data_IF_848662107134
#
_entry.id   IF_848662107134
#
_cell.length_a   1.000
_cell.length_b   1.000
_cell.length_c   1.000
_cell.angle_alpha   90.00
_cell.angle_beta   90.00
_cell.angle_gamma   90.00
#
_symmetry.space_group_name_H-M   'P 1'
#
loop_
_entity.id
_entity.type
_entity.pdbx_description
1 polymer ?
2 polymer ?
3 non-polymer ?
4 non-polymer ?
5 water ?
#
# COMPACT_ATOMS: atom_id res chain seq x y z
N UNK A 8 -24.94 -5.32 -1.97
CA UNK A 8 -23.44 -5.41 -1.89
C UNK A 8 -22.61 -4.44 -2.78
N UNK A 9 -21.41 -4.07 -2.30
CA UNK A 9 -20.58 -3.15 -3.03
C UNK A 9 -19.34 -3.81 -3.59
N UNK A 10 -18.82 -3.32 -4.70
CA UNK A 10 -17.57 -3.86 -5.25
C UNK A 10 -16.39 -3.08 -4.66
N UNK A 11 -15.27 -3.77 -4.44
CA UNK A 11 -14.05 -3.11 -3.95
C UNK A 11 -13.66 -1.99 -4.91
N UNK A 12 -13.14 -0.89 -4.37
CA UNK A 12 -12.63 0.18 -5.23
C UNK A 12 -11.49 -0.42 -6.02
N UNK A 13 -11.42 -0.17 -7.35
CA UNK A 13 -10.31 -0.76 -8.14
C UNK A 13 -8.94 -0.15 -7.86
N UNK A 14 -7.92 -1.01 -7.94
CA UNK A 14 -6.55 -0.57 -7.74
C UNK A 14 -6.03 0.24 -8.92
N UNK A 15 -5.00 1.06 -8.67
CA UNK A 15 -4.31 1.77 -9.75
C UNK A 15 -2.86 1.83 -9.27
N UNK A 16 -1.93 1.92 -10.21
CA UNK A 16 -0.53 1.99 -9.84
C UNK A 16 -0.27 3.15 -8.87
N UNK A 17 0.69 2.96 -7.96
CA UNK A 17 1.10 4.05 -7.08
C UNK A 17 1.86 5.09 -7.88
N UNK A 18 2.44 4.70 -9.03
CA UNK A 18 3.18 5.66 -9.87
C UNK A 18 4.59 5.99 -9.34
N UNK A 19 5.38 6.71 -10.14
CA UNK A 19 6.75 7.06 -9.76
C UNK A 19 6.90 8.04 -8.63
N UNK A 20 5.80 8.76 -8.27
CA UNK A 20 5.92 9.78 -7.21
C UNK A 20 5.27 9.36 -5.90
N UNK A 21 5.04 8.07 -5.73
CA UNK A 21 4.40 7.53 -4.56
C UNK A 21 5.13 8.02 -3.28
N UNK A 22 6.42 8.36 -3.38
CA UNK A 22 7.16 8.84 -2.20
C UNK A 22 6.58 10.07 -1.57
N UNK A 23 5.99 10.94 -2.37
CA UNK A 23 5.44 12.16 -1.83
C UNK A 23 4.45 11.83 -0.73
N UNK A 24 3.51 10.94 -1.01
CA UNK A 24 2.52 10.63 0.00
C UNK A 24 2.90 9.62 1.06
N UNK A 25 3.80 8.69 0.74
CA UNK A 25 4.09 7.66 1.71
C UNK A 25 5.47 7.72 2.39
N UNK A 26 6.45 8.37 1.76
CA UNK A 26 7.82 8.53 2.32
C UNK A 26 8.25 9.97 1.96
N UNK A 27 7.52 10.98 2.43
CA UNK A 27 7.90 12.36 2.05
C UNK A 27 9.37 12.80 2.24
N UNK A 28 10.00 12.26 3.26
CA UNK A 28 11.40 12.60 3.53
C UNK A 28 12.26 12.13 2.33
N UNK A 29 11.88 11.06 1.65
CA UNK A 29 12.65 10.60 0.49
C UNK A 29 12.45 11.54 -0.68
N UNK A 30 11.31 12.22 -0.72
CA UNK A 30 11.08 13.21 -1.79
C UNK A 30 11.47 14.63 -1.33
N UNK A 31 12.16 14.71 -0.19
CA UNK A 31 12.61 15.99 0.38
C UNK A 31 11.54 16.97 0.77
N UNK A 32 10.52 16.43 1.39
CA UNK A 32 9.40 17.21 1.88
C UNK A 32 9.33 17.05 3.41
N UNK A 33 9.51 18.12 4.16
CA UNK A 33 9.39 17.99 5.60
C UNK A 33 8.09 18.64 5.94
N UNK A 34 7.08 17.86 6.26
CA UNK A 34 5.80 18.44 6.59
C UNK A 34 5.22 17.77 7.82
N UNK A 35 5.60 16.52 8.08
CA UNK A 35 5.12 15.80 9.25
C UNK A 35 6.18 15.78 10.36
N UNK A 36 5.75 15.77 11.62
CA UNK A 36 6.71 15.68 12.71
C UNK A 36 7.02 14.18 12.91
N UNK A 37 5.98 13.35 12.90
CA UNK A 37 6.18 11.90 12.98
C UNK A 37 6.13 11.28 11.60
N UNK A 38 7.21 10.67 11.16
CA UNK A 38 7.26 10.06 9.84
C UNK A 38 7.34 8.52 9.91
N UNK A 39 6.49 7.81 9.17
CA UNK A 39 6.51 6.36 9.17
C UNK A 39 7.78 5.93 8.46
N UNK A 40 8.46 4.89 8.97
CA UNK A 40 9.73 4.48 8.37
C UNK A 40 9.98 2.97 8.39
N UNK A 41 11.22 2.59 8.14
CA UNK A 41 11.59 1.18 8.02
C UNK A 41 12.26 0.62 9.28
N UNK A 42 12.08 1.27 10.41
CA UNK A 42 12.72 0.74 11.63
C UNK A 42 11.66 0.23 12.57
N UNK A 43 11.54 -1.07 12.69
CA UNK A 43 10.52 -1.66 13.54
C UNK A 43 11.05 -1.95 14.98
N UNK A 44 12.34 -1.71 15.21
CA UNK A 44 12.96 -2.02 16.52
C UNK A 44 12.98 -0.81 17.41
N UNK A 45 12.32 -0.88 18.55
CA UNK A 45 12.32 0.20 19.52
C UNK A 45 13.29 -0.27 20.61
N UNK A 46 13.73 0.63 21.48
CA UNK A 46 14.69 0.24 22.52
C UNK A 46 14.26 -0.96 23.35
N UNK A 47 12.99 -1.00 23.76
CA UNK A 47 12.54 -2.14 24.56
C UNK A 47 11.95 -3.32 23.78
N UNK A 48 12.05 -3.28 22.47
CA UNK A 48 11.48 -4.37 21.64
C UNK A 48 12.19 -5.66 21.93
N UNK A 49 11.42 -6.74 22.09
CA UNK A 49 11.97 -8.07 22.35
C UNK A 49 12.34 -8.84 21.07
N UNK A 50 13.32 -9.73 21.17
CA UNK A 50 13.67 -10.58 20.04
C UNK A 50 15.00 -10.38 19.38
N UNK A 51 15.35 -11.23 18.45
CA UNK A 51 16.65 -10.98 17.84
C UNK A 51 16.54 -10.03 16.67
N UNK A 52 17.37 -9.00 16.74
CA UNK A 52 17.41 -7.97 15.73
C UNK A 52 17.98 -8.55 14.45
N UNK A 53 17.36 -8.25 13.32
CA UNK A 53 17.89 -8.73 12.05
C UNK A 53 17.69 -7.61 11.07
N UNK A 54 18.45 -7.64 9.98
CA UNK A 54 18.29 -6.65 8.92
C UNK A 54 17.78 -7.44 7.71
N UNK A 55 16.77 -6.91 7.04
CA UNK A 55 16.23 -7.54 5.83
C UNK A 55 16.56 -6.59 4.66
N UNK A 56 17.24 -7.09 3.65
CA UNK A 56 17.61 -6.23 2.52
C UNK A 56 17.61 -6.96 1.20
N UNK A 57 17.49 -6.21 0.12
CA UNK A 57 17.54 -6.80 -1.21
C UNK A 57 17.27 -5.77 -2.29
N UNK A 58 17.00 -6.25 -3.49
CA UNK A 58 16.62 -5.38 -4.61
C UNK A 58 15.42 -6.04 -5.27
N UNK A 59 14.69 -5.26 -6.11
CA UNK A 59 13.52 -5.79 -6.85
C UNK A 59 13.97 -5.62 -8.28
N UNK A 60 13.87 -6.67 -9.09
CA UNK A 60 14.31 -6.62 -10.49
C UNK A 60 13.14 -6.76 -11.47
N UNK A 61 13.24 -6.11 -12.61
CA UNK A 61 12.22 -6.19 -13.64
C UNK A 61 12.56 -7.30 -14.61
N UNK A 62 11.75 -7.39 -15.66
CA UNK A 62 11.95 -8.42 -16.66
C UNK A 62 13.26 -8.37 -17.45
N UNK A 63 13.99 -7.26 -17.45
CA UNK A 63 15.30 -7.18 -18.14
C UNK A 63 16.42 -7.50 -17.11
N UNK A 64 16.03 -7.71 -15.85
CA UNK A 64 17.01 -8.00 -14.81
C UNK A 64 17.58 -6.71 -14.24
N UNK A 65 16.88 -5.61 -14.42
CA UNK A 65 17.37 -4.34 -13.92
C UNK A 65 16.61 -4.01 -12.64
N UNK A 66 17.26 -3.34 -11.71
CA UNK A 66 16.49 -3.06 -10.50
C UNK A 66 15.51 -1.92 -10.65
N UNK A 67 14.42 -2.01 -9.88
CA UNK A 67 13.40 -0.96 -9.87
C UNK A 67 13.96 0.07 -8.92
N UNK A 68 14.17 1.29 -9.41
CA UNK A 68 14.70 2.33 -8.55
C UNK A 68 13.63 3.27 -7.99
N UNK A 69 12.37 2.87 -8.16
CA UNK A 69 11.28 3.69 -7.67
C UNK A 69 10.25 2.85 -6.91
N UNK A 70 10.64 1.66 -6.46
CA UNK A 70 9.67 0.76 -5.79
C UNK A 70 9.54 1.12 -4.31
N UNK A 71 8.37 0.85 -3.75
CA UNK A 71 8.08 1.15 -2.35
C UNK A 71 7.67 -0.22 -1.76
N UNK A 72 8.21 -0.54 -0.58
CA UNK A 72 7.95 -1.84 0.04
C UNK A 72 7.42 -1.67 1.45
N UNK A 73 6.49 -2.54 1.87
CA UNK A 73 6.03 -2.51 3.26
C UNK A 73 6.07 -3.94 3.73
N UNK A 74 6.22 -4.14 5.04
CA UNK A 74 6.20 -5.47 5.55
C UNK A 74 5.28 -5.46 6.77
N UNK A 75 4.74 -6.63 7.08
CA UNK A 75 3.80 -6.80 8.23
C UNK A 75 4.23 -8.15 8.83
N UNK A 76 4.43 -8.18 10.16
CA UNK A 76 4.90 -9.40 10.78
C UNK A 76 4.50 -9.47 12.26
N UNK A 77 4.61 -10.66 12.85
CA UNK A 77 4.29 -10.83 14.26
C UNK A 77 5.53 -10.50 15.11
N UNK A 78 5.29 -10.45 16.42
CA UNK A 78 6.42 -10.21 17.33
C UNK A 78 7.21 -11.50 17.53
N UNK A 79 8.16 -11.45 18.46
CA UNK A 79 9.03 -12.58 18.68
C UNK A 79 8.31 -13.88 19.16
N UNK A 80 7.13 -13.73 19.74
CA UNK A 80 6.37 -14.86 20.21
C UNK A 80 5.30 -15.29 19.25
N UNK A 81 5.33 -14.69 18.07
CA UNK A 81 4.37 -14.99 17.02
C UNK A 81 2.96 -14.44 17.29
N UNK A 82 2.88 -13.28 17.91
CA UNK A 82 1.60 -12.63 18.18
C UNK A 82 1.61 -11.33 17.34
N UNK A 83 0.50 -11.03 16.68
CA UNK A 83 0.40 -9.80 15.89
C UNK A 83 -0.09 -8.64 16.74
N UNK A 84 0.48 -7.45 16.53
CA UNK A 84 0.05 -6.27 17.30
C UNK A 84 -1.19 -5.68 16.56
N UNK A 85 -2.30 -6.42 16.64
CA UNK A 85 -3.54 -6.05 15.96
C UNK A 85 -4.68 -6.59 16.80
N UNK A 86 -5.78 -5.84 16.85
CA UNK A 86 -6.95 -6.29 17.60
C UNK A 86 -7.54 -7.51 16.97
N UNK A 87 -7.21 -7.79 15.70
CA UNK A 87 -7.76 -8.94 15.01
C UNK A 87 -7.03 -10.22 15.36
N UNK A 88 -5.96 -10.13 16.16
CA UNK A 88 -5.24 -11.34 16.58
C UNK A 88 -6.08 -11.97 17.72
N UNK A 89 -6.42 -13.21 17.51
CA UNK A 89 -7.28 -13.92 18.43
C UNK A 89 -6.56 -14.93 19.30
N UNK A 90 -5.25 -14.88 19.38
CA UNK A 90 -4.57 -15.87 20.20
C UNK A 90 -4.77 -15.68 21.72
N UNK A 91 -5.29 -14.56 22.17
CA UNK A 91 -5.44 -14.46 23.62
C UNK A 91 -4.10 -14.34 24.34
N UNK A 92 -3.05 -14.03 23.59
CA UNK A 92 -1.72 -13.89 24.17
C UNK A 92 -1.32 -12.42 24.20
N UNK A 93 -0.44 -12.06 25.12
CA UNK A 93 -0.04 -10.67 25.18
C UNK A 93 1.04 -10.44 24.12
N UNK A 94 0.86 -9.37 23.34
CA UNK A 94 1.84 -9.02 22.32
C UNK A 94 2.93 -8.12 22.93
N UNK A 95 4.11 -8.07 22.31
CA UNK A 95 5.19 -7.21 22.75
C UNK A 95 4.55 -5.79 22.68
N UNK A 96 4.59 -5.02 23.78
CA UNK A 96 3.96 -3.69 23.74
C UNK A 96 4.79 -2.61 23.04
N UNK A 97 6.03 -2.96 22.68
CA UNK A 97 6.90 -1.97 22.04
C UNK A 97 7.23 -2.42 20.62
N UNK A 98 6.18 -2.78 19.88
CA UNK A 98 6.35 -3.29 18.52
C UNK A 98 5.15 -2.99 17.60
N UNK A 99 5.40 -2.22 16.56
CA UNK A 99 4.34 -1.85 15.63
C UNK A 99 4.02 -3.03 14.65
N UNK A 100 5.02 -3.84 14.30
CA UNK A 100 4.82 -4.98 13.39
C UNK A 100 4.84 -4.58 11.91
N UNK A 101 4.89 -3.29 11.66
CA UNK A 101 4.87 -2.81 10.24
C UNK A 101 5.93 -1.75 10.00
N UNK A 102 6.39 -1.70 8.76
CA UNK A 102 7.32 -0.66 8.36
C UNK A 102 7.20 -0.42 6.87
N UNK A 103 7.79 0.68 6.38
CA UNK A 103 7.72 0.98 4.95
C UNK A 103 9.07 1.55 4.52
N UNK A 104 9.54 1.18 3.33
CA UNK A 104 10.76 1.79 2.86
C UNK A 104 10.75 1.99 1.36
N UNK A 105 11.72 2.70 0.86
CA UNK A 105 11.76 2.86 -0.59
C UNK A 105 13.13 2.48 -1.09
N UNK A 106 13.22 1.96 -2.29
CA UNK A 106 14.51 1.58 -2.84
C UNK A 106 15.26 2.88 -3.07
N UNK A 107 16.57 2.83 -2.94
CA UNK A 107 17.44 3.97 -3.16
C UNK A 107 17.32 4.35 -4.64
N UNK A 108 17.23 5.64 -4.94
CA UNK A 108 17.06 6.08 -6.34
C UNK A 108 18.18 5.75 -7.30
N UNK A 109 19.39 5.61 -6.77
CA UNK A 109 20.52 5.30 -7.62
C UNK A 109 20.85 3.81 -7.66
N UNK A 110 20.79 3.12 -6.52
CA UNK A 110 21.13 1.67 -6.52
C UNK A 110 19.97 0.70 -6.53
N UNK A 111 18.79 1.15 -6.04
CA UNK A 111 17.67 0.21 -6.00
C UNK A 111 17.74 -0.63 -4.71
N UNK A 112 18.72 -0.42 -3.82
CA UNK A 112 18.72 -1.28 -2.62
C UNK A 112 17.66 -0.78 -1.65
N UNK A 113 17.05 -1.72 -0.91
CA UNK A 113 16.07 -1.38 0.13
C UNK A 113 16.43 -2.22 1.38
N UNK A 114 16.05 -1.76 2.57
CA UNK A 114 16.29 -2.54 3.78
C UNK A 114 15.29 -2.18 4.88
N UNK A 115 15.20 -3.05 5.87
CA UNK A 115 14.39 -2.82 7.04
C UNK A 115 15.24 -3.31 8.25
N UNK A 116 15.01 -2.70 9.39
CA UNK A 116 15.63 -3.11 10.64
C UNK A 116 14.42 -3.66 11.40
N UNK A 117 14.46 -4.94 11.71
CA UNK A 117 13.30 -5.50 12.42
C UNK A 117 13.79 -6.63 13.33
N UNK A 118 12.89 -7.49 13.76
CA UNK A 118 13.28 -8.62 14.59
C UNK A 118 12.76 -9.83 13.85
N UNK A 119 13.32 -11.00 14.16
CA UNK A 119 12.94 -12.24 13.54
C UNK A 119 11.63 -12.68 14.18
N UNK A 120 10.56 -12.86 13.38
CA UNK A 120 9.29 -13.26 14.00
C UNK A 120 9.20 -14.70 14.48
N UNK A 121 8.37 -14.89 15.48
CA UNK A 121 8.09 -16.22 16.03
C UNK A 121 7.04 -16.87 15.14
N UNK A 122 6.84 -18.16 15.32
CA UNK A 122 5.87 -18.89 14.51
C UNK A 122 4.44 -18.54 14.90
N UNK A 123 3.58 -18.45 13.89
CA UNK A 123 2.18 -18.08 14.05
C UNK A 123 1.28 -19.27 13.70
N UNK A 124 0.17 -19.44 14.43
CA UNK A 124 -0.75 -20.56 14.14
C UNK A 124 -1.25 -20.44 12.70
N UNK A 125 -1.42 -21.59 12.05
CA UNK A 125 -1.97 -21.65 10.71
C UNK A 125 -3.42 -22.12 10.84
N UNK A 126 -4.07 -22.49 9.76
CA UNK A 126 -5.45 -22.92 9.89
C UNK A 126 -5.56 -24.33 10.43
N UNK A 127 -6.73 -24.63 10.95
CA UNK A 127 -7.02 -25.99 11.46
C UNK A 127 -5.94 -26.59 12.34
N UNK A 128 -5.48 -25.82 13.32
CA UNK A 128 -4.48 -26.34 14.23
C UNK A 128 -3.05 -26.49 13.75
N UNK A 129 -2.73 -26.04 12.53
CA UNK A 129 -1.35 -26.17 12.05
C UNK A 129 -0.46 -25.02 12.57
N UNK A 130 0.85 -25.11 12.31
CA UNK A 130 1.76 -24.04 12.70
C UNK A 130 2.48 -23.53 11.47
N UNK A 131 2.50 -22.20 11.28
CA UNK A 131 3.18 -21.72 10.12
C UNK A 131 4.66 -21.50 10.47
N UNK A 132 5.54 -21.60 9.48
CA UNK A 132 6.95 -21.33 9.75
C UNK A 132 7.07 -19.81 9.88
N UNK A 133 8.14 -19.31 10.56
CA UNK A 133 8.34 -17.85 10.72
C UNK A 133 8.38 -17.21 9.33
N UNK A 134 7.66 -16.08 9.18
CA UNK A 134 7.65 -15.36 7.91
C UNK A 134 7.26 -13.90 8.11
N UNK A 135 7.53 -13.11 7.09
CA UNK A 135 7.19 -11.70 7.07
C UNK A 135 6.34 -11.51 5.79
N UNK A 136 5.21 -10.86 5.91
CA UNK A 136 4.37 -10.60 4.72
C UNK A 136 4.91 -9.31 4.08
N UNK A 137 5.03 -9.29 2.75
CA UNK A 137 5.64 -8.12 2.09
C UNK A 137 4.81 -7.71 0.89
N UNK A 138 4.71 -6.40 0.63
CA UNK A 138 3.96 -5.93 -0.53
C UNK A 138 4.84 -4.89 -1.21
N UNK A 139 4.69 -4.86 -2.53
CA UNK A 139 5.47 -4.04 -3.45
C UNK A 139 4.53 -3.09 -4.23
N UNK A 140 4.86 -1.80 -4.30
CA UNK A 140 4.07 -0.84 -5.10
C UNK A 140 5.06 -0.05 -5.97
N UNK A 141 4.71 0.24 -7.22
CA UNK A 141 5.62 1.00 -8.05
C UNK A 141 4.94 1.37 -9.37
N UNK A 142 5.56 2.32 -10.05
CA UNK A 142 5.15 2.67 -11.39
C UNK A 142 5.16 1.34 -12.16
N UNK A 143 4.19 1.18 -13.06
CA UNK A 143 4.13 -0.05 -13.86
C UNK A 143 3.43 -1.22 -13.18
N UNK A 144 3.20 -1.12 -11.88
CA UNK A 144 2.56 -2.20 -11.12
C UNK A 144 1.16 -1.72 -10.77
N UNK A 145 0.16 -2.39 -11.38
CA UNK A 145 -1.22 -1.94 -11.23
C UNK A 145 -1.91 -2.24 -9.95
N UNK A 146 -1.47 -3.33 -9.32
CA UNK A 146 -2.02 -3.78 -8.02
C UNK A 146 -0.80 -4.21 -7.19
N UNK A 147 -0.74 -3.81 -5.93
CA UNK A 147 0.40 -4.17 -5.08
C UNK A 147 0.58 -5.67 -5.13
N UNK A 148 1.82 -6.11 -5.25
CA UNK A 148 2.16 -7.54 -5.33
C UNK A 148 2.52 -8.05 -3.95
N UNK A 149 1.83 -9.09 -3.50
CA UNK A 149 2.00 -9.66 -2.14
C UNK A 149 2.96 -10.85 -2.24
N UNK A 150 3.87 -10.97 -1.29
CA UNK A 150 4.72 -12.17 -1.24
C UNK A 150 5.05 -12.39 0.24
N UNK A 151 5.83 -13.43 0.54
CA UNK A 151 6.21 -13.74 1.90
C UNK A 151 7.71 -13.99 1.92
N UNK A 152 8.33 -13.75 3.07
CA UNK A 152 9.77 -13.94 3.21
C UNK A 152 9.90 -15.01 4.30
N UNK A 153 10.55 -16.14 4.02
CA UNK A 153 10.79 -17.18 5.00
C UNK A 153 12.33 -17.17 5.19
N UNK A 154 12.82 -17.92 6.18
CA UNK A 154 14.23 -17.84 6.55
C UNK A 154 14.92 -19.16 6.29
N UNK A 155 16.08 -19.11 5.65
CA UNK A 155 16.76 -20.37 5.31
C UNK A 155 17.26 -21.17 6.51
N UNK A 156 17.40 -20.54 7.66
CA UNK A 156 17.81 -21.28 8.85
C UNK A 156 16.62 -21.91 9.57
N UNK A 157 15.44 -21.95 8.94
CA UNK A 157 14.29 -22.58 9.57
C UNK A 157 13.81 -23.65 8.63
N UNK A 158 14.75 -24.45 8.12
CA UNK A 158 14.40 -25.49 7.13
C UNK A 158 13.34 -26.50 7.60
N UNK A 159 13.46 -26.89 8.86
CA UNK A 159 12.53 -27.82 9.46
C UNK A 159 11.11 -27.23 9.47
N UNK A 160 11.00 -25.99 9.93
CA UNK A 160 9.70 -25.35 9.99
C UNK A 160 9.17 -25.05 8.59
N UNK A 161 10.06 -24.68 7.65
CA UNK A 161 9.62 -24.40 6.27
C UNK A 161 9.07 -25.62 5.56
N UNK A 162 9.69 -26.77 5.83
CA UNK A 162 9.27 -28.01 5.20
C UNK A 162 7.83 -28.39 5.59
N UNK A 163 7.34 -27.92 6.72
CA UNK A 163 5.98 -28.23 7.21
C UNK A 163 5.01 -27.03 7.04
N UNK A 164 5.49 -25.94 6.46
CA UNK A 164 4.63 -24.78 6.34
C UNK A 164 3.45 -25.00 5.38
N UNK A 165 2.22 -24.71 5.85
CA UNK A 165 1.02 -24.89 5.02
C UNK A 165 1.05 -24.09 3.73
N UNK A 166 1.37 -22.81 3.82
CA UNK A 166 1.38 -22.02 2.59
C UNK A 166 2.45 -22.45 1.57
N UNK A 167 3.69 -22.71 2.04
CA UNK A 167 4.71 -23.15 1.10
C UNK A 167 4.31 -24.48 0.49
N UNK A 168 3.71 -25.38 1.27
CA UNK A 168 3.32 -26.66 0.73
C UNK A 168 2.12 -26.56 -0.22
N UNK A 169 1.44 -25.43 -0.21
CA UNK A 169 0.28 -25.24 -1.08
C UNK A 169 0.70 -24.77 -2.46
N UNK A 170 2.01 -24.55 -2.68
CA UNK A 170 2.51 -24.13 -4.01
C UNK A 170 2.82 -25.48 -4.68
N UNK A 171 2.06 -25.86 -5.71
CA UNK A 171 2.31 -27.21 -6.23
C UNK A 171 3.56 -27.38 -7.06
N UNK A 172 4.14 -26.27 -7.56
CA UNK A 172 5.36 -26.36 -8.39
C UNK A 172 6.44 -26.19 -7.35
N UNK A 173 6.98 -27.30 -6.85
CA UNK A 173 7.92 -27.21 -5.75
C UNK A 173 9.20 -26.44 -5.95
N UNK A 174 9.69 -26.37 -7.16
CA UNK A 174 10.91 -25.66 -7.43
C UNK A 174 10.73 -24.15 -7.18
N UNK A 175 9.49 -23.66 -7.11
CA UNK A 175 9.28 -22.23 -6.94
C UNK A 175 9.28 -21.83 -5.49
N UNK A 176 9.11 -22.81 -4.60
CA UNK A 176 9.08 -22.52 -3.17
C UNK A 176 10.36 -21.84 -2.72
N UNK A 177 11.48 -22.18 -3.33
CA UNK A 177 12.73 -21.57 -2.88
C UNK A 177 12.84 -20.06 -3.14
N UNK A 178 12.03 -19.51 -4.05
CA UNK A 178 12.12 -18.09 -4.29
C UNK A 178 11.64 -17.33 -3.07
N UNK A 179 11.00 -17.98 -2.12
CA UNK A 179 10.50 -17.28 -0.94
C UNK A 179 11.38 -17.37 0.31
N UNK A 180 12.55 -18.01 0.18
CA UNK A 180 13.48 -18.18 1.30
C UNK A 180 14.65 -17.19 1.22
N UNK A 181 14.77 -16.34 2.23
CA UNK A 181 15.84 -15.36 2.26
C UNK A 181 17.11 -16.04 2.84
N UNK A 182 18.27 -15.57 2.43
CA UNK A 182 19.55 -16.14 2.88
C UNK A 182 20.19 -15.38 4.03
N UNK A 183 20.53 -16.12 5.08
CA UNK A 183 21.10 -15.55 6.29
C UNK A 183 22.57 -15.27 6.07
N UNK A 184 23.03 -14.12 6.55
CA UNK A 184 24.44 -13.75 6.45
C UNK A 184 24.75 -13.00 7.75
N UNK A 185 26.02 -12.91 8.10
CA UNK A 185 26.37 -12.21 9.34
C UNK A 185 27.44 -11.16 9.15
N UNK A 186 27.03 -9.93 8.84
CA UNK A 186 27.94 -8.82 8.62
C UNK A 186 28.48 -8.28 9.95
N UNK A 187 29.60 -8.86 10.38
CA UNK A 187 30.26 -8.49 11.63
C UNK A 187 29.31 -8.20 12.78
N UNK A 188 28.85 -9.28 13.43
CA UNK A 188 27.94 -9.16 14.55
C UNK A 188 26.47 -9.12 14.18
N UNK A 189 26.12 -8.43 13.09
CA UNK A 189 24.72 -8.30 12.68
C UNK A 189 24.24 -9.43 11.79
N UNK A 190 23.00 -9.86 12.01
CA UNK A 190 22.40 -10.91 11.21
C UNK A 190 21.64 -10.19 10.08
N UNK A 191 21.87 -10.60 8.85
CA UNK A 191 21.24 -10.00 7.68
C UNK A 191 20.62 -11.08 6.86
N UNK A 192 19.42 -10.83 6.35
CA UNK A 192 18.75 -11.79 5.46
C UNK A 192 18.60 -11.08 4.13
N UNK A 193 19.13 -11.68 3.08
CA UNK A 193 19.09 -11.06 1.77
C UNK A 193 17.90 -11.67 1.04
N UNK A 194 17.00 -10.83 0.53
CA UNK A 194 15.83 -11.38 -0.17
C UNK A 194 15.65 -10.55 -1.43
N UNK A 195 16.05 -11.07 -2.59
CA UNK A 195 15.87 -10.34 -3.84
C UNK A 195 14.57 -10.82 -4.44
N UNK A 196 13.85 -9.89 -5.04
CA UNK A 196 12.58 -10.18 -5.62
C UNK A 196 12.70 -10.07 -7.12
N UNK A 197 12.25 -11.08 -7.86
CA UNK A 197 12.32 -11.01 -9.32
C UNK A 197 10.89 -11.03 -9.83
N UNK A 198 10.49 -9.89 -10.34
CA UNK A 198 9.11 -9.78 -10.78
C UNK A 198 8.78 -10.61 -11.97
N UNK A 199 9.71 -10.80 -12.89
CA UNK A 199 9.37 -11.52 -14.09
C UNK A 199 10.57 -12.34 -14.61
N UNK A 200 10.32 -13.42 -15.35
CA UNK A 200 11.43 -14.16 -15.92
C UNK A 200 11.87 -15.40 -15.19
N UNK A 201 13.15 -15.71 -15.30
CA UNK A 201 13.68 -16.89 -14.62
C UNK A 201 13.71 -16.65 -13.09
N UNK A 202 13.39 -17.70 -12.36
CA UNK A 202 13.38 -17.63 -10.89
C UNK A 202 12.43 -16.53 -10.44
N UNK A 203 11.36 -16.32 -11.18
CA UNK A 203 10.39 -15.29 -10.83
C UNK A 203 9.86 -15.58 -9.41
N UNK A 204 9.80 -14.57 -8.57
CA UNK A 204 9.32 -14.76 -7.16
C UNK A 204 7.80 -15.11 -7.18
N UNK A 205 7.39 -16.02 -6.31
CA UNK A 205 5.97 -16.37 -6.16
C UNK A 205 5.22 -15.14 -5.58
N UNK A 206 4.06 -14.79 -6.18
CA UNK A 206 3.26 -13.70 -5.63
C UNK A 206 1.91 -14.32 -5.28
N UNK A 207 1.31 -13.86 -4.21
CA UNK A 207 0.04 -14.43 -3.76
C UNK A 207 -1.18 -13.53 -3.95
N UNK A 208 -2.35 -14.17 -4.05
CA UNK A 208 -3.59 -13.39 -4.05
C UNK A 208 -4.08 -13.78 -2.65
N UNK A 209 -4.03 -12.85 -1.70
CA UNK A 209 -4.37 -13.18 -0.33
C UNK A 209 -5.75 -12.81 0.15
N UNK B 4 -20.03 -12.12 17.77
CA UNK B 4 -19.59 -12.35 16.32
C UNK B 4 -18.16 -12.89 16.19
N UNK B 5 -18.00 -13.99 15.46
CA UNK B 5 -16.67 -14.57 15.27
C UNK B 5 -16.35 -14.31 13.80
N UNK B 6 -15.30 -13.55 13.54
CA UNK B 6 -14.99 -13.26 12.16
C UNK B 6 -14.21 -14.37 11.45
N UNK B 7 -14.58 -14.59 10.19
CA UNK B 7 -13.93 -15.59 9.35
C UNK B 7 -12.99 -14.87 8.37
N UNK B 8 -12.74 -15.40 7.19
CA UNK B 8 -11.79 -14.71 6.27
C UNK B 8 -12.41 -13.55 5.46
N UNK B 9 -11.57 -12.72 4.86
CA UNK B 9 -12.09 -11.71 3.96
C UNK B 9 -12.64 -12.42 2.71
N UNK B 10 -13.66 -11.83 2.09
CA UNK B 10 -14.20 -12.41 0.86
C UNK B 10 -13.04 -12.29 -0.17
N UNK B 11 -13.00 -13.22 -1.10
CA UNK B 11 -12.01 -13.24 -2.14
C UNK B 11 -12.00 -11.94 -2.99
N UNK B 12 -10.79 -11.46 -3.36
CA UNK B 12 -10.71 -10.26 -4.23
C UNK B 12 -11.28 -10.69 -5.59
N UNK B 13 -12.20 -9.88 -6.15
CA UNK B 13 -12.77 -10.25 -7.45
C UNK B 13 -11.81 -9.72 -8.50
N UNK B 14 -10.97 -10.57 -9.05
CA UNK B 14 -9.97 -10.07 -10.02
C UNK B 14 -10.57 -9.33 -11.24
N UNK B 15 -11.83 -9.60 -11.56
CA UNK B 15 -12.42 -8.98 -12.76
C UNK B 15 -12.80 -7.53 -12.45
N UNK B 16 -12.72 -7.14 -11.18
CA UNK B 16 -13.07 -5.77 -10.81
C UNK B 16 -11.83 -4.84 -10.72
N UNK B 17 -10.66 -5.35 -11.07
CA UNK B 17 -9.43 -4.63 -11.00
C UNK B 17 -8.67 -4.75 -12.31
N UNK B 18 -7.64 -3.92 -12.48
CA UNK B 18 -6.88 -4.04 -13.71
C UNK B 18 -6.06 -5.32 -13.60
N UNK B 19 -5.61 -5.84 -14.75
CA UNK B 19 -4.78 -7.04 -14.81
C UNK B 19 -3.36 -6.53 -14.57
N UNK B 20 -2.41 -7.41 -14.23
CA UNK B 20 -1.04 -6.92 -14.02
C UNK B 20 -0.44 -6.54 -15.37
N UNK B 21 -0.72 -7.37 -16.37
CA UNK B 21 -0.12 -7.10 -17.68
C UNK B 21 -1.11 -6.29 -18.48
N UNK B 22 -0.76 -5.05 -18.81
CA UNK B 22 -1.68 -4.22 -19.56
C UNK B 22 -0.77 -3.45 -20.51
N UNK B 23 -0.54 -3.99 -21.70
CA UNK B 23 0.34 -3.37 -22.69
C UNK B 23 0.12 -1.88 -23.05
N UNK B 24 -1.08 -1.36 -22.86
CA UNK B 24 -1.29 0.07 -23.16
C UNK B 24 -0.60 0.96 -22.12
N UNK B 25 -0.22 0.38 -20.98
CA UNK B 25 0.49 1.16 -19.93
C UNK B 25 1.84 0.49 -20.03
N UNK B 26 2.72 1.10 -20.83
CA UNK B 26 3.98 0.49 -21.18
C UNK B 26 4.90 -0.08 -20.14
N UNK B 27 5.04 0.61 -19.01
CA UNK B 27 5.93 0.13 -17.97
C UNK B 27 5.42 -1.14 -17.30
N UNK B 28 4.16 -1.49 -17.52
CA UNK B 28 3.65 -2.77 -16.95
C UNK B 28 4.20 -3.98 -17.71
N UNK B 29 4.72 -3.78 -18.92
CA UNK B 29 5.18 -4.94 -19.68
C UNK B 29 6.35 -5.71 -19.01
N UNK B 30 7.25 -4.98 -18.36
CA UNK B 30 8.43 -5.64 -17.74
C UNK B 30 8.25 -5.74 -16.23
N UNK B 31 7.18 -5.13 -15.69
CA UNK B 31 6.94 -5.16 -14.26
C UNK B 31 5.72 -5.94 -13.85
N UNK B 32 5.34 -6.93 -14.67
CA UNK B 32 4.18 -7.77 -14.32
C UNK B 32 4.66 -9.22 -14.30
N UNK B 33 4.18 -10.01 -13.36
CA UNK B 33 4.67 -11.38 -13.40
C UNK B 33 4.15 -12.17 -14.58
N UNK B 34 4.93 -13.15 -15.00
CA UNK B 34 4.43 -13.97 -16.10
C UNK B 34 3.54 -15.08 -15.49
N UNK B 35 3.84 -15.55 -14.27
CA UNK B 35 3.00 -16.57 -13.66
C UNK B 35 1.75 -16.01 -13.05
N UNK B 36 0.70 -16.85 -13.00
CA UNK B 36 -0.56 -16.46 -12.34
C UNK B 36 -0.28 -16.32 -10.82
N UNK B 37 -1.03 -15.47 -10.16
CA UNK B 37 -0.86 -15.37 -8.71
C UNK B 37 -1.34 -16.69 -8.10
N UNK B 38 -0.73 -17.07 -6.97
CA UNK B 38 -1.13 -18.26 -6.26
C UNK B 38 -2.10 -17.82 -5.13
N UNK B 39 -3.34 -18.30 -5.20
CA UNK B 39 -4.31 -17.94 -4.20
C UNK B 39 -4.12 -18.84 -2.94
N UNK B 40 -4.13 -18.21 -1.77
CA UNK B 40 -4.04 -19.00 -0.58
C UNK B 40 -5.26 -18.79 0.33
N UNK B 41 -5.44 -19.74 1.24
CA UNK B 41 -6.54 -19.64 2.21
C UNK B 41 -5.99 -18.73 3.33
N UNK B 42 -6.80 -17.81 3.82
CA UNK B 42 -6.25 -16.85 4.78
C UNK B 42 -5.95 -17.36 6.18
N UNK B 43 -4.91 -16.78 6.77
CA UNK B 43 -4.50 -17.06 8.14
C UNK B 43 -4.51 -15.78 8.93
N UNK B 44 -4.06 -15.87 10.19
CA UNK B 44 -3.99 -14.69 11.02
C UNK B 44 -3.14 -13.60 10.37
N UNK B 45 -2.16 -14.01 9.59
CA UNK B 45 -1.28 -13.06 8.90
C UNK B 45 -2.02 -12.14 7.93
N UNK B 46 -3.03 -12.68 7.25
CA UNK B 46 -3.73 -11.90 6.24
C UNK B 46 -4.90 -11.10 6.84
N UNK B 47 -5.38 -11.50 8.00
CA UNK B 47 -6.56 -10.79 8.57
C UNK B 47 -6.21 -9.77 9.63
N UNK B 48 -4.92 -9.59 9.91
CA UNK B 48 -4.50 -8.59 10.92
C UNK B 48 -3.83 -7.42 10.18
N UNK B 49 -3.59 -6.34 10.92
CA UNK B 49 -2.97 -5.16 10.31
C UNK B 49 -2.54 -4.26 11.44
N UNK B 50 -1.62 -3.32 11.19
CA UNK B 50 -1.18 -2.47 12.30
C UNK B 50 -2.18 -1.41 12.71
N UNK B 51 -1.96 -0.82 13.90
CA UNK B 51 -2.84 0.25 14.39
C UNK B 51 -2.01 1.51 14.51
N UNK B 52 -2.50 2.64 14.03
CA UNK B 52 -1.77 3.90 14.11
C UNK B 52 -2.53 4.84 15.07
N UNK B 53 -1.84 5.49 15.98
CA UNK B 53 -2.58 6.35 16.90
C UNK B 53 -2.71 7.78 16.42
N UNK B 54 -3.88 8.36 16.64
CA UNK B 54 -4.11 9.73 16.23
C UNK B 54 -3.16 10.72 16.94
N UNK B 55 -2.63 10.31 18.09
CA UNK B 55 -1.69 11.14 18.86
C UNK B 55 -0.46 11.64 18.14
N UNK B 56 0.02 10.86 17.19
CA UNK B 56 1.21 11.21 16.44
C UNK B 56 0.98 12.25 15.32
N UNK B 57 -0.26 12.32 14.82
CA UNK B 57 -0.66 13.23 13.73
C UNK B 57 -0.67 14.72 14.09
N UNK B 58 -0.24 15.57 13.16
CA UNK B 58 -0.19 17.02 13.39
C UNK B 58 -1.56 17.62 13.12
N UNK B 59 -1.83 18.84 13.61
CA UNK B 59 -3.13 19.45 13.39
C UNK B 59 -3.46 19.82 11.95
N UNK B 60 -2.41 19.97 11.15
CA UNK B 60 -2.57 20.30 9.74
C UNK B 60 -2.27 19.13 8.80
N UNK B 61 -2.13 17.91 9.34
CA UNK B 61 -1.82 16.79 8.45
C UNK B 61 -2.88 16.53 7.37
N UNK B 62 -4.14 16.93 7.57
CA UNK B 62 -5.16 16.77 6.53
C UNK B 62 -5.50 18.06 5.84
N UNK B 63 -4.64 19.07 5.97
CA UNK B 63 -4.91 20.39 5.35
C UNK B 63 -3.76 20.75 4.42
N UNK B 64 -3.89 20.30 3.17
CA UNK B 64 -2.84 20.50 2.16
C UNK B 64 -2.75 21.98 1.71
N UNK B 65 -3.75 22.79 2.05
CA UNK B 65 -3.63 24.20 1.72
C UNK B 65 -2.59 24.85 2.70
N UNK B 66 -2.63 24.48 3.98
CA UNK B 66 -1.74 25.12 4.93
C UNK B 66 -0.55 24.34 5.47
N UNK B 67 -0.51 23.04 5.26
CA UNK B 67 0.55 22.28 5.90
C UNK B 67 1.97 22.50 5.36
N UNK B 68 2.09 23.14 4.22
CA UNK B 68 3.42 23.39 3.70
C UNK B 68 3.57 24.86 3.41
N UNK B 69 2.55 25.66 3.73
CA UNK B 69 2.57 27.07 3.46
C UNK B 69 3.61 27.78 4.33
N UNK B 70 4.45 28.58 3.68
CA UNK B 70 5.52 29.32 4.36
C UNK B 70 5.22 30.81 4.39
N UNK B 71 5.18 31.50 3.26
CA UNK B 71 4.92 32.92 3.35
C UNK B 71 3.68 33.42 2.63
N UNK B 72 2.78 32.50 2.34
CA UNK B 72 1.52 32.86 1.70
C UNK B 72 0.77 31.57 1.43
N UNK B 73 -0.34 31.68 0.73
CA UNK B 73 -1.13 30.48 0.41
C UNK B 73 -0.74 29.91 -0.96
N UNK B 74 -0.98 28.60 -1.16
CA UNK B 74 -0.65 28.01 -2.47
C UNK B 74 -1.66 28.59 -3.50
N UNK B 75 -1.26 28.64 -4.76
CA UNK B 75 -2.09 29.15 -5.83
C UNK B 75 -2.94 27.99 -6.32
N UNK B 76 -4.21 28.24 -6.61
CA UNK B 76 -5.02 27.17 -7.10
C UNK B 76 -6.42 27.12 -6.56
N UNK B 77 -7.17 26.12 -7.03
CA UNK B 77 -8.59 26.00 -6.68
C UNK B 77 -8.81 25.32 -5.34
N UNK B 78 -9.35 26.08 -4.40
CA UNK B 78 -9.59 25.61 -3.06
C UNK B 78 -10.74 24.59 -3.04
N UNK B 79 -10.44 23.37 -2.61
CA UNK B 79 -11.47 22.33 -2.53
C UNK B 79 -11.40 21.43 -1.28
N UNK B 80 -12.55 20.98 -0.83
CA UNK B 80 -12.64 20.06 0.29
C UNK B 80 -13.03 18.73 -0.33
N UNK B 81 -12.45 17.62 0.15
CA UNK B 81 -12.85 16.33 -0.37
C UNK B 81 -13.27 15.54 0.86
N UNK B 82 -14.40 14.84 0.79
CA UNK B 82 -14.82 14.09 1.97
C UNK B 82 -15.58 12.89 1.51
N UNK B 83 -15.79 11.95 2.43
CA UNK B 83 -16.49 10.78 2.05
C UNK B 83 -16.41 9.73 3.12
N UNK B 84 -16.83 8.52 2.74
CA UNK B 84 -16.85 7.37 3.69
C UNK B 84 -16.12 6.20 3.15
N UNK B 85 -15.45 5.48 4.04
CA UNK B 85 -14.73 4.27 3.69
C UNK B 85 -15.60 3.14 4.32
N UNK B 86 -16.01 2.17 3.50
CA UNK B 86 -16.86 1.09 3.98
C UNK B 86 -16.28 -0.22 3.48
N UNK B 87 -16.71 -1.36 4.02
CA UNK B 87 -16.22 -2.61 3.48
C UNK B 87 -17.32 -3.06 2.50
N UNK B 88 -17.06 -4.13 1.77
CA UNK B 88 -18.01 -4.54 0.75
C UNK B 88 -19.39 -4.97 1.27
N UNK B 89 -19.52 -5.18 2.57
CA UNK B 89 -20.84 -5.50 3.13
C UNK B 89 -21.50 -4.27 3.72
N UNK B 90 -20.91 -3.11 3.41
CA UNK B 90 -21.46 -1.84 3.87
C UNK B 90 -21.09 -1.41 5.30
N UNK B 91 -20.25 -2.17 5.98
CA UNK B 91 -19.91 -1.77 7.35
C UNK B 91 -18.87 -0.64 7.31
N UNK B 92 -18.94 0.33 8.21
CA UNK B 92 -17.96 1.42 8.22
C UNK B 92 -16.56 0.87 8.57
N UNK B 93 -15.52 1.50 8.02
CA UNK B 93 -14.14 1.09 8.30
C UNK B 93 -13.61 2.20 9.26
N UNK B 94 -13.42 1.84 10.52
CA UNK B 94 -13.02 2.79 11.55
C UNK B 94 -11.55 2.84 11.81
N UNK B 95 -11.05 4.04 12.01
CA UNK B 95 -9.63 4.27 12.31
C UNK B 95 -8.65 3.72 11.27
N UNK B 96 -9.01 3.84 10.00
CA UNK B 96 -8.13 3.40 8.94
C UNK B 96 -7.22 4.57 8.57
N UNK B 97 -5.98 4.25 8.21
CA UNK B 97 -5.03 5.27 7.80
C UNK B 97 -5.18 5.60 6.31
N UNK B 98 -5.53 6.86 6.04
CA UNK B 98 -5.69 7.29 4.64
C UNK B 98 -4.54 8.25 4.37
N UNK B 99 -3.68 7.94 3.41
CA UNK B 99 -2.60 8.85 3.05
C UNK B 99 -2.84 9.33 1.62
N UNK B 100 -2.60 10.62 1.34
CA UNK B 100 -2.88 11.08 -0.04
C UNK B 100 -1.71 11.89 -0.56
N UNK B 101 -1.63 12.02 -1.88
CA UNK B 101 -0.56 12.81 -2.50
C UNK B 101 -1.01 13.25 -3.88
N UNK B 102 -0.42 14.32 -4.40
CA UNK B 102 -0.92 14.84 -5.66
C UNK B 102 0.02 15.90 -6.13
N UNK B 103 -0.20 16.29 -7.38
CA UNK B 103 0.59 17.35 -8.02
C UNK B 103 -0.01 18.67 -7.57
N UNK B 104 0.67 19.78 -7.86
CA UNK B 104 0.09 21.08 -7.55
C UNK B 104 -0.87 21.56 -8.64
N UNK B 105 -1.22 22.83 -8.61
CA UNK B 105 -2.21 23.36 -9.59
C UNK B 105 -1.71 23.35 -11.03
N UNK B 106 -0.38 23.28 -11.20
CA UNK B 106 0.25 23.23 -12.51
C UNK B 106 0.35 21.80 -13.05
N UNK B 107 0.02 20.79 -12.24
CA UNK B 107 0.21 19.39 -12.66
C UNK B 107 1.68 18.96 -12.34
N UNK B 108 2.37 19.73 -11.53
CA UNK B 108 3.76 19.45 -11.16
C UNK B 108 3.82 18.83 -9.74
N UNK B 109 4.54 17.71 -9.63
CA UNK B 109 4.73 16.98 -8.35
C UNK B 109 5.98 17.50 -7.69
N UNK B 110 5.98 17.54 -6.37
CA UNK B 110 7.14 18.01 -5.63
C UNK B 110 7.98 16.76 -5.38
N UNK B 111 8.77 16.41 -6.38
CA UNK B 111 9.54 15.15 -6.35
C UNK B 111 10.79 15.36 -7.22
N UNK B 112 11.95 14.86 -6.79
CA UNK B 112 13.19 15.03 -7.56
C UNK B 112 13.09 14.52 -8.98
N UNK B 113 12.26 13.49 -9.23
CA UNK B 113 12.19 12.98 -10.59
C UNK B 113 11.14 13.63 -11.51
N UNK B 114 10.45 14.67 -11.04
CA UNK B 114 9.48 15.34 -11.90
C UNK B 114 10.11 16.63 -12.43
N UNK B 115 10.36 16.68 -13.74
CA UNK B 115 10.96 17.89 -14.32
C UNK B 115 10.05 18.62 -15.32
N UNK B 116 8.75 18.38 -15.19
CA UNK B 116 7.81 19.00 -16.09
C UNK B 116 7.92 20.54 -15.96
N UNK B 117 7.69 21.24 -17.05
CA UNK B 117 7.77 22.69 -17.03
C UNK B 117 6.67 23.37 -16.20
N UNK B 118 5.57 22.66 -15.90
CA UNK B 118 4.56 23.25 -15.04
C UNK B 118 5.24 23.82 -13.79
N UNK B 119 4.90 25.03 -13.39
CA UNK B 119 5.59 25.67 -12.27
C UNK B 119 5.34 25.05 -10.92
N UNK B 120 6.40 25.02 -10.10
CA UNK B 120 6.39 24.57 -8.73
C UNK B 120 5.78 25.69 -7.90
N UNK B 121 5.14 25.35 -6.79
CA UNK B 121 4.48 26.37 -5.96
C UNK B 121 5.19 26.30 -4.62
N UNK B 122 5.96 27.34 -4.25
CA UNK B 122 6.69 27.32 -2.98
C UNK B 122 5.87 27.07 -1.73
N UNK B 123 4.54 27.29 -1.79
CA UNK B 123 3.70 27.10 -0.61
C UNK B 123 2.87 25.83 -0.62
N UNK B 124 3.13 24.93 -1.58
CA UNK B 124 2.37 23.69 -1.64
C UNK B 124 3.30 22.44 -1.60
N UNK B 125 2.95 21.47 -0.77
CA UNK B 125 3.74 20.25 -0.67
C UNK B 125 3.08 19.13 -1.45
N UNK B 126 1.80 18.91 -1.19
CA UNK B 126 1.07 17.86 -1.93
C UNK B 126 0.87 16.52 -1.20
N UNK B 127 1.06 16.49 0.12
CA UNK B 127 0.78 15.24 0.84
C UNK B 127 0.03 15.49 2.14
N UNK B 128 -0.78 14.52 2.54
CA UNK B 128 -1.55 14.63 3.75
C UNK B 128 -1.96 13.27 4.23
N UNK B 129 -2.56 13.22 5.43
CA UNK B 129 -3.01 11.96 5.96
C UNK B 129 -4.06 12.22 7.02
N UNK B 130 -4.81 11.16 7.37
CA UNK B 130 -5.87 11.28 8.37
C UNK B 130 -6.34 9.88 8.69
N UNK B 131 -7.06 9.74 9.79
CA UNK B 131 -7.61 8.46 10.15
C UNK B 131 -9.12 8.60 9.99
N UNK B 132 -9.79 7.58 9.47
CA UNK B 132 -11.24 7.68 9.42
C UNK B 132 -11.84 7.63 10.83
N UNK B 133 -13.01 8.22 10.97
CA UNK B 133 -13.67 8.24 12.28
C UNK B 133 -14.53 6.99 12.48
N UNK B 134 -15.33 6.95 13.55
CA UNK B 134 -16.17 5.77 13.80
C UNK B 134 -17.26 5.47 12.79
N UNK B 135 -17.58 6.45 11.97
CA UNK B 135 -18.56 6.23 10.93
C UNK B 135 -17.88 5.95 9.62
N UNK B 136 -16.54 5.86 9.64
CA UNK B 136 -15.82 5.61 8.40
C UNK B 136 -15.62 6.90 7.57
N UNK B 137 -15.93 8.05 8.16
CA UNK B 137 -15.85 9.31 7.44
C UNK B 137 -14.44 9.92 7.41
N UNK B 138 -14.10 10.61 6.33
CA UNK B 138 -12.78 11.29 6.27
C UNK B 138 -13.01 12.65 5.55
N UNK B 139 -12.14 13.61 5.82
CA UNK B 139 -12.26 14.94 5.16
C UNK B 139 -10.88 15.58 5.13
N UNK B 140 -10.51 16.15 4.01
CA UNK B 140 -9.26 16.86 3.92
C UNK B 140 -9.47 18.04 2.97
N UNK B 141 -8.56 19.01 3.01
CA UNK B 141 -8.73 20.17 2.16
C UNK B 141 -7.45 20.26 1.36
N UNK B 142 -7.53 20.78 0.13
CA UNK B 142 -6.39 20.87 -0.73
C UNK B 142 -6.65 21.84 -1.87
N UNK B 143 -5.71 21.91 -2.79
CA UNK B 143 -5.77 22.71 -4.02
C UNK B 143 -6.11 21.66 -5.10
N UNK B 144 -7.09 21.91 -6.00
CA UNK B 144 -7.35 20.87 -7.02
C UNK B 144 -6.09 20.70 -7.91
N UNK B 145 -5.64 19.45 -8.16
CA UNK B 145 -4.42 19.29 -8.98
C UNK B 145 -4.74 19.49 -10.45
N UNK B 146 -3.72 19.89 -11.17
CA UNK B 146 -3.89 20.07 -12.59
C UNK B 146 -3.51 18.74 -13.28
N UNK B 147 -4.06 18.49 -14.46
CA UNK B 147 -3.77 17.30 -15.27
C UNK B 147 -2.26 17.46 -15.67
N UNK B 148 -1.59 16.43 -16.19
CA UNK B 148 -0.20 16.59 -16.57
C UNK B 148 0.21 15.63 -17.67
N UNK B 149 1.25 15.99 -18.40
CA UNK B 149 1.70 15.09 -19.47
C UNK B 149 2.72 14.11 -18.85
N UNK B 150 2.81 12.91 -19.39
CA UNK B 150 3.80 11.96 -18.93
C UNK B 150 4.17 11.12 -20.15
N UNK B 151 5.30 10.42 -20.09
CA UNK B 151 5.70 9.66 -21.25
C UNK B 151 5.26 8.19 -21.20
N UNK B 152 4.26 7.87 -22.01
CA UNK B 152 3.79 6.49 -22.16
C UNK B 152 3.87 6.56 -23.72
N UNK B 153 2.85 7.08 -24.36
CA UNK B 153 2.99 7.46 -25.77
C UNK B 153 3.57 8.87 -25.55
N UNK B 154 4.13 9.51 -26.58
CA UNK B 154 4.80 10.78 -26.32
C UNK B 154 3.91 11.95 -25.83
N UNK B 155 2.64 11.98 -26.27
CA UNK B 155 1.71 13.05 -25.90
C UNK B 155 0.63 12.50 -24.96
N UNK B 156 1.02 11.74 -23.95
CA UNK B 156 0.02 11.16 -23.05
C UNK B 156 -0.24 12.23 -21.99
N UNK B 157 -1.49 12.37 -21.53
CA UNK B 157 -1.87 13.32 -20.51
C UNK B 157 -2.81 12.58 -19.53
N UNK B 158 -2.64 12.79 -18.22
CA UNK B 158 -3.54 12.15 -17.27
C UNK B 158 -4.55 13.19 -16.77
N UNK B 159 -5.79 12.76 -16.50
CA UNK B 159 -6.75 13.76 -15.98
C UNK B 159 -6.26 14.08 -14.54
N UNK B 160 -6.77 15.17 -13.97
CA UNK B 160 -6.41 15.54 -12.62
C UNK B 160 -6.79 14.41 -11.66
N UNK B 161 -5.92 14.15 -10.69
CA UNK B 161 -6.25 13.12 -9.75
C UNK B 161 -5.48 13.27 -8.47
N UNK B 162 -6.06 12.69 -7.42
CA UNK B 162 -5.40 12.64 -6.14
C UNK B 162 -5.13 11.14 -5.84
N UNK B 163 -3.87 10.81 -5.58
CA UNK B 163 -3.51 9.45 -5.26
C UNK B 163 -3.88 9.19 -3.79
N UNK B 164 -4.28 7.94 -3.48
CA UNK B 164 -4.57 7.62 -2.07
C UNK B 164 -4.18 6.19 -1.73
N UNK B 165 -3.96 5.99 -0.43
CA UNK B 165 -3.54 4.68 0.11
C UNK B 165 -4.30 4.43 1.40
N UNK B 166 -4.72 3.18 1.63
CA UNK B 166 -5.42 2.84 2.85
C UNK B 166 -4.83 1.62 3.54
N UNK B 167 -4.61 1.75 4.86
CA UNK B 167 -4.19 0.60 5.68
C UNK B 167 -5.35 0.57 6.72
N UNK B 168 -6.05 -0.54 6.75
CA UNK B 168 -7.27 -0.61 7.59
C UNK B 168 -7.18 -1.75 8.60
N UNK B 169 -8.16 -2.65 8.62
CA UNK B 169 -8.22 -3.73 9.60
C UNK B 169 -7.49 -5.01 9.29
N UNK B 170 -7.40 -5.35 8.02
CA UNK B 170 -6.71 -6.56 7.62
C UNK B 170 -5.70 -6.27 6.52
N UNK B 171 -4.58 -7.00 6.54
CA UNK B 171 -3.55 -6.83 5.53
C UNK B 171 -4.16 -7.09 4.15
N UNK B 172 -5.13 -8.02 4.09
CA UNK B 172 -5.78 -8.33 2.82
C UNK B 172 -6.50 -7.13 2.15
N UNK B 173 -6.92 -6.16 2.95
CA UNK B 173 -7.60 -4.96 2.48
C UNK B 173 -6.61 -3.93 1.92
N UNK B 174 -5.29 -4.13 2.12
CA UNK B 174 -4.31 -3.12 1.66
C UNK B 174 -4.58 -2.63 0.21
N UNK B 175 -4.74 -1.32 0.01
CA UNK B 175 -5.07 -0.79 -1.29
C UNK B 175 -4.49 0.57 -1.59
N UNK B 176 -4.06 0.79 -2.84
CA UNK B 176 -3.58 2.09 -3.30
C UNK B 176 -4.30 2.34 -4.61
N UNK B 177 -4.83 3.54 -4.81
CA UNK B 177 -5.52 3.82 -6.05
C UNK B 177 -5.48 5.36 -6.24
N UNK B 178 -6.42 5.91 -7.00
CA UNK B 178 -6.46 7.34 -7.16
C UNK B 178 -7.87 7.73 -7.58
N UNK B 179 -8.30 8.94 -7.27
CA UNK B 179 -9.64 9.30 -7.73
C UNK B 179 -9.54 10.52 -8.65
N UNK B 180 -10.51 10.66 -9.55
CA UNK B 180 -10.55 11.74 -10.54
C UNK B 180 -11.71 12.66 -10.21
N UNK B 181 -11.87 13.75 -10.97
CA UNK B 181 -12.93 14.72 -10.69
C UNK B 181 -14.01 14.73 -11.79
N UNK B 182 -15.27 14.68 -11.34
CA UNK B 182 -16.39 14.68 -12.22
C UNK B 182 -16.25 15.67 -13.40
N UNK B 183 -16.48 15.19 -14.60
CA UNK B 183 -16.46 15.97 -15.82
C UNK B 183 -15.12 16.15 -16.56
N UNK B 184 -14.00 15.75 -15.95
CA UNK B 184 -12.69 15.93 -16.62
C UNK B 184 -12.72 15.12 -17.96
N UNK B 185 -12.52 15.82 -19.05
CA UNK B 185 -12.62 15.17 -20.36
C UNK B 185 -11.45 14.22 -20.59
N UNK B 186 -10.37 14.32 -19.84
CA UNK B 186 -9.25 13.40 -20.06
C UNK B 186 -9.48 12.01 -19.49
N UNK B 187 -10.55 11.85 -18.71
CA UNK B 187 -10.87 10.54 -18.11
C UNK B 187 -11.10 9.54 -19.22
N UNK B 188 -11.73 9.94 -20.32
CA UNK B 188 -12.00 8.99 -21.45
C UNK B 188 -10.80 8.59 -22.28
N UNK B 189 -9.66 9.21 -22.02
CA UNK B 189 -8.45 8.95 -22.80
C UNK B 189 -7.28 8.29 -22.08
N UNK B 190 -7.28 8.27 -20.76
CA UNK B 190 -6.17 7.77 -19.98
C UNK B 190 -5.91 6.26 -20.03
N UNK B 191 -4.71 5.86 -20.47
CA UNK B 191 -4.39 4.43 -20.56
C UNK B 191 -4.33 3.77 -19.17
N UNK B 192 -3.95 4.52 -18.13
CA UNK B 192 -3.90 3.91 -16.80
C UNK B 192 -5.32 3.65 -16.32
N UNK B 193 -6.26 4.59 -16.56
CA UNK B 193 -7.65 4.35 -16.13
C UNK B 193 -8.25 3.26 -16.98
N UNK B 194 -7.88 3.20 -18.27
CA UNK B 194 -8.41 2.16 -19.11
C UNK B 194 -7.87 0.75 -18.80
N UNK B 195 -6.91 0.61 -17.86
CA UNK B 195 -6.47 -0.76 -17.50
C UNK B 195 -7.61 -1.41 -16.74
N UNK B 196 -8.53 -0.60 -16.20
CA UNK B 196 -9.68 -1.18 -15.45
C UNK B 196 -10.66 -1.73 -16.51
N UNK B 197 -11.07 -2.98 -16.39
CA UNK B 197 -11.96 -3.58 -17.36
C UNK B 197 -13.33 -3.07 -17.61
N UNK B 198 -14.03 -2.75 -16.55
CA UNK B 198 -15.41 -2.36 -16.68
C UNK B 198 -15.70 -0.92 -16.47
N UNK B 199 -16.71 -0.48 -17.22
CA UNK B 199 -17.10 0.90 -17.14
C UNK B 199 -17.59 1.25 -15.74
N UNK B 200 -18.35 0.37 -15.08
CA UNK B 200 -18.84 0.75 -13.75
C UNK B 200 -17.72 0.91 -12.70
N UNK B 201 -16.63 0.17 -12.87
CA UNK B 201 -15.50 0.30 -11.93
C UNK B 201 -14.72 1.55 -12.31
N UNK B 202 -14.69 1.92 -13.58
CA UNK B 202 -13.93 3.15 -13.90
C UNK B 202 -14.67 4.30 -13.25
N UNK B 203 -16.01 4.19 -13.18
CA UNK B 203 -16.78 5.24 -12.60
C UNK B 203 -16.68 5.31 -11.11
N UNK B 204 -16.32 4.18 -10.46
CA UNK B 204 -16.13 4.14 -9.03
C UNK B 204 -14.90 4.97 -8.59
N UNK B 205 -14.12 5.47 -9.53
CA UNK B 205 -12.96 6.30 -9.14
C UNK B 205 -13.25 7.79 -9.39
N UNK B 206 -14.50 8.15 -9.68
CA UNK B 206 -14.76 9.57 -9.96
C UNK B 206 -15.39 10.27 -8.78
N UNK B 207 -14.72 11.30 -8.27
CA UNK B 207 -15.26 12.06 -7.11
C UNK B 207 -16.36 12.97 -7.67
N UNK B 208 -17.47 13.12 -6.95
CA UNK B 208 -18.57 13.94 -7.43
C UNK B 208 -18.69 15.31 -6.81
N UNK B 209 -19.07 16.26 -7.62
CA UNK B 209 -19.27 17.62 -7.15
C UNK B 209 -20.35 17.56 -6.08
N UNK B 210 -20.12 18.20 -4.94
CA UNK B 210 -21.10 18.15 -3.82
C UNK B 210 -21.49 19.61 -3.52
N UNK B 211 -22.36 20.15 -4.36
CA UNK B 211 -22.69 21.56 -4.31
C UNK B 211 -23.29 22.05 -3.00
N UNK B 212 -24.09 21.24 -2.35
CA UNK B 212 -24.65 21.72 -1.09
C UNK B 212 -23.60 21.91 -0.03
N UNK B 213 -22.44 21.26 -0.20
CA UNK B 213 -21.38 21.43 0.77
C UNK B 213 -20.26 22.42 0.39
N UNK B 214 -20.49 23.21 -0.64
CA UNK B 214 -19.52 24.25 -1.00
C UNK B 214 -19.57 25.27 0.13
N UNK B 215 -18.46 25.96 0.40
CA UNK B 215 -18.46 26.98 1.44
C UNK B 215 -18.39 28.31 0.72
N UNK B 216 -19.41 29.13 0.93
CA UNK B 216 -19.46 30.41 0.26
C UNK B 216 -18.23 31.24 0.39
N UNK B 217 -17.85 31.84 -0.73
CA UNK B 217 -16.68 32.71 -0.91
C UNK B 217 -15.44 32.02 -0.39
N UNK B 218 -15.38 30.71 -0.52
CA UNK B 218 -14.24 30.01 0.03
C UNK B 218 -13.80 28.80 -0.76
N UNK B 219 -14.54 27.70 -0.67
CA UNK B 219 -14.07 26.44 -1.28
C UNK B 219 -15.20 25.57 -1.90
N UNK B 220 -14.89 24.83 -2.96
CA UNK B 220 -15.86 23.88 -3.52
C UNK B 220 -15.69 22.56 -2.70
N UNK B 221 -16.47 21.55 -3.03
CA UNK B 221 -16.42 20.30 -2.27
C UNK B 221 -16.73 19.14 -3.19
N UNK B 222 -15.98 18.04 -3.03
CA UNK B 222 -16.20 16.82 -3.80
C UNK B 222 -16.45 15.66 -2.83
N UNK B 223 -17.32 14.73 -3.25
CA UNK B 223 -17.67 13.59 -2.44
C UNK B 223 -17.07 12.34 -3.09
N UNK B 224 -16.37 11.53 -2.28
CA UNK B 224 -15.75 10.31 -2.79
C UNK B 224 -15.73 9.21 -1.73
N UNK B 225 -16.47 8.13 -1.98
CA UNK B 225 -16.48 7.03 -1.03
C UNK B 225 -15.56 5.92 -1.56
N UNK B 226 -15.02 5.14 -0.65
CA UNK B 226 -14.07 4.06 -0.93
C UNK B 226 -14.60 2.76 -0.32
N UNK B 227 -14.49 1.64 -1.07
CA UNK B 227 -14.98 0.40 -0.56
C UNK B 227 -13.84 -0.60 -0.47
N UNK B 228 -13.65 -1.22 0.70
CA UNK B 228 -12.58 -2.22 0.85
C UNK B 228 -13.19 -3.61 0.95
N UNK B 229 -12.33 -4.62 0.90
CA UNK B 229 -12.80 -5.98 1.06
C UNK B 229 -13.34 -6.12 2.49
N UNK B 230 -14.34 -7.02 2.63
CA UNK B 230 -14.97 -7.23 3.94
C UNK B 230 -14.86 -8.67 4.39
N UNK B 231 -14.92 -8.86 5.73
CA UNK B 231 -14.88 -10.17 6.32
C UNK B 231 -16.26 -10.78 6.45
N UNK B 232 -16.32 -12.09 6.30
CA UNK B 232 -17.57 -12.83 6.47
C UNK B 232 -17.64 -13.20 7.95
N UNK B 233 -18.82 -13.37 8.49
CA UNK B 233 -18.92 -13.80 9.87
C UNK B 233 -19.00 -15.34 9.83
N UNK B 234 -18.58 -16.02 10.90
CA UNK B 234 -18.64 -17.47 10.94
C UNK B 234 -19.69 -17.96 11.94
N UNK B 235 -20.50 -18.95 11.58
CA UNK B 235 -21.46 -19.43 12.56
C UNK B 235 -21.32 -20.92 12.87
N UNK B 236 -20.44 -21.57 12.17
CA UNK B 236 -20.19 -23.00 12.35
C UNK B 236 -18.71 -23.19 12.65
N UNK B 237 -18.02 -24.07 11.94
CA UNK B 237 -16.58 -24.30 12.19
C UNK B 237 -15.78 -23.02 11.94
N UNK B 238 -14.77 -22.77 12.76
CA UNK B 238 -13.93 -21.60 12.55
C UNK B 238 -12.53 -22.14 12.35
N UNK B 239 -12.13 -22.33 11.10
CA UNK B 239 -10.83 -22.92 10.78
C UNK B 239 -9.70 -21.93 10.64
N UNK B 240 -9.94 -20.65 10.88
CA UNK B 240 -8.89 -19.65 10.71
C UNK B 240 -7.67 -20.01 11.56
N UNK B 241 -7.93 -20.62 12.70
CA UNK B 241 -6.89 -21.03 13.62
C UNK B 241 -7.17 -22.49 14.00
X LIG C 1 -0.28 11.06 -10.64
X LIG D 1 3.79 6.95 -14.73
X LIG D 1 3.59 5.74 -14.96
X LIG D 1 4.68 7.58 -15.34
X LIG D 1 2.92 7.67 -13.70
X LIG D 1 1.94 6.97 -13.03
X LIG D 1 1.16 7.62 -12.10
X LIG D 1 1.36 8.95 -11.84
X LIG D 1 2.35 9.65 -12.51
X LIG D 1 3.14 9.02 -13.46
X LIG D 1 0.58 9.61 -10.90
#
# INVERSE_FOLDING_TARGET
>A
MNGWNFQELKETPSQTGGPYVHIGLLPKQANIEVFEHNLDNNLVQDNTQGQRIRLEGQVFDGLGLPLRDVLIEIWQADTNGVYPSQADTQGKQVDPNFLGWGRTGADFGTGFWSFNTIKPGAVPGRKGSTQAPHISLIIFARGINIGLHTRVYFDDEAEANAKDPVLNSIEWATRRQTLVAKREERDGEVVYRFDIRIQGENETVFFDI
>B
MSQIIWGAYAQRNTEDHPPAYAPGYKTSVLRSPKNALISIAETLSEVTAPHFSADKFGPKDNDLILNYAKDGLPIGERVIVHGYVRDQFGRPVKNALVEVWQANASGRYRHPNDQYIGAMDPNFGGCGRMLTDDNGYYVFRTIKPGPYPWRNRINEWSPAHIHFSLIADGWAQRLISQFYFEGDTLIDSCPILKTIPSEQQRRALIALEDKSNFIEADSRCYRFDITLRGRRATYFENDLT
>C hetero
1 FE FE
>D hetero
1 PHB C1' O1' O2' C1 C2 C3 C4 C5 C6 O4
#
